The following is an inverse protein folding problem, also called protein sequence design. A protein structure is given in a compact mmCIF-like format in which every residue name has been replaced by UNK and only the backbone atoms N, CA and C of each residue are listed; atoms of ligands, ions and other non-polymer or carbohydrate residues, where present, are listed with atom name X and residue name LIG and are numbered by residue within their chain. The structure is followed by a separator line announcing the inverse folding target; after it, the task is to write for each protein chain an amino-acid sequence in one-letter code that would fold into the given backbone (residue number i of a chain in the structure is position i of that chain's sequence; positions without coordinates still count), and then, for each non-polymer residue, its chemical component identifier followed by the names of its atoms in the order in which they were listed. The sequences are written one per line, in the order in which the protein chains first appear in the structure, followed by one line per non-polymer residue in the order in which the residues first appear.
data_IF_636757627454
#
_entry.id   IF_636757627454
#
_cell.length_a   1.000
_cell.length_b   1.000
_cell.length_c   1.000
_cell.angle_alpha   90.00
_cell.angle_beta   90.00
_cell.angle_gamma   90.00
#
_symmetry.space_group_name_H-M   'P 1'
#
loop_
_entity.id
_entity.type
_entity.pdbx_description
1 polymer ?
#
# COMPACT_ATOMS: atom_id res chain seq x y z
N UNK A 1 -32.32 -28.00 -13.82
CA UNK A 1 -31.77 -29.15 -14.52
C UNK A 1 -31.79 -28.22 -16.14
N UNK A 2 -31.25 -27.68 -16.80
CA UNK A 2 -31.56 -26.99 -17.98
C UNK A 2 -31.79 -27.58 -19.19
N UNK A 3 -32.84 -27.66 -19.62
CA UNK A 3 -33.53 -28.45 -20.85
C UNK A 3 -32.94 -28.68 -22.06
N UNK A 4 -32.69 -27.17 -22.75
CA UNK A 4 -31.90 -26.67 -23.65
C UNK A 4 -30.55 -26.96 -23.60
N UNK A 5 -29.74 -26.66 -24.61
CA UNK A 5 -28.15 -26.83 -24.67
C UNK A 5 -27.52 -25.34 -25.03
N UNK A 6 -28.45 -24.22 -23.82
CA UNK A 6 -28.25 -23.44 -23.85
C UNK A 6 -27.07 -22.54 -22.55
N UNK A 7 -25.79 -21.45 -22.74
CA UNK A 7 -25.80 -21.05 -21.43
C UNK A 7 -26.65 -20.32 -20.65
N UNK A 8 -26.86 -20.37 -19.90
CA UNK A 8 -27.45 -19.84 -18.47
C UNK A 8 -26.52 -18.96 -17.40
N UNK A 9 -26.96 -17.70 -17.20
CA UNK A 9 -26.66 -16.63 -16.05
C UNK A 9 -27.64 -16.45 -15.98
N UNK A 10 -27.47 -15.71 -14.05
CA UNK A 10 -28.18 -15.28 -13.44
C UNK A 10 -28.07 -14.25 -13.01
N UNK A 11 -28.66 -12.92 -13.26
CA UNK A 11 -28.91 -11.82 -12.91
C UNK A 11 -29.21 -11.40 -11.29
N UNK A 12 -28.62 -10.94 -10.32
CA UNK A 12 -28.72 -10.31 -8.62
C UNK A 12 -28.92 -9.17 -8.60
N UNK A 13 -28.97 -8.94 -7.28
CA UNK A 13 -29.78 -7.82 -6.29
C UNK A 13 -28.57 -6.43 -7.16
N UNK A 14 -29.49 -5.08 -6.40
CA UNK A 14 -28.77 -3.83 -6.90
C UNK A 14 -28.24 -3.70 -5.20
N UNK A 15 -29.52 -2.93 -4.27
CA UNK A 15 -29.26 -2.72 -3.01
C UNK A 15 -29.33 -3.41 -1.99
N UNK A 16 -27.97 -4.09 -1.18
CA UNK A 16 -28.17 -5.32 -0.11
C UNK A 16 -27.48 -4.32 0.66
N UNK A 17 -27.77 -4.39 2.29
CA UNK A 17 -26.71 -4.43 3.05
C UNK A 17 -26.10 -5.58 3.70
N UNK A 18 -25.13 -5.41 4.11
CA UNK A 18 -23.90 -6.15 4.33
C UNK A 18 -23.90 -7.69 4.99
N UNK A 19 -24.77 -7.42 5.91
CA UNK A 19 -25.69 -8.77 6.27
C UNK A 19 -26.27 -9.67 6.03
N UNK A 20 -27.24 -8.76 4.84
CA UNK A 20 -27.73 -10.01 3.93
C UNK A 20 -27.16 -10.57 3.10
N UNK A 21 -26.02 -9.67 2.57
CA UNK A 21 -24.83 -10.68 1.14
C UNK A 21 -24.91 -12.49 1.63
N UNK A 22 -24.70 -13.08 2.16
CA UNK A 22 -24.52 -14.42 2.39
C UNK A 22 -25.68 -14.92 2.23
N UNK A 23 -26.86 -14.87 2.68
CA UNK A 23 -28.04 -15.22 2.06
C UNK A 23 -28.80 -15.06 0.59
N UNK A 24 -28.00 -13.96 0.42
CA UNK A 24 -28.44 -13.64 -1.15
C UNK A 24 -27.86 -15.25 -2.12
N UNK A 25 -26.51 -14.77 -1.63
CA UNK A 25 -25.20 -16.02 -2.58
C UNK A 25 -25.97 -17.58 -2.14
N UNK A 26 -26.02 -17.84 -1.33
CA UNK A 26 -26.56 -18.86 -0.82
C UNK A 26 -27.74 -19.74 -1.48
N UNK A 27 -28.74 -18.80 -1.41
CA UNK A 27 -30.39 -19.00 -2.11
C UNK A 27 -29.94 -19.38 -3.85
N UNK A 28 -29.16 -18.34 -4.12
CA UNK A 28 -29.00 -18.73 -5.58
C UNK A 28 -28.18 -19.96 -6.05
N UNK A 29 -27.10 -20.19 -4.87
CA UNK A 29 -26.34 -21.45 -5.34
C UNK A 29 -27.21 -22.95 -5.40
N UNK A 30 -27.93 -22.18 -4.45
CA UNK A 30 -29.73 -23.83 -3.98
C UNK A 30 -30.46 -23.75 -5.00
N UNK A 31 -30.92 -22.61 -5.78
CA UNK A 31 -32.19 -22.61 -6.10
C UNK A 31 -31.62 -22.54 -7.97
N UNK A 32 -30.60 -21.90 -8.42
CA UNK A 32 -29.94 -21.71 -9.68
C UNK A 32 -29.14 -22.75 -9.90
N UNK A 33 -28.67 -23.85 -9.31
CA UNK A 33 -27.98 -25.15 -9.54
C UNK A 33 -26.50 -24.05 -9.36
N UNK A 34 -26.29 -23.70 -8.65
CA UNK A 34 -24.69 -22.71 -8.99
C UNK A 34 -24.29 -22.44 -11.06
N UNK A 35 -25.62 -21.68 -11.08
CA UNK A 35 -25.20 -21.32 -12.39
C UNK A 35 -24.52 -20.40 -12.22
N UNK A 36 -23.87 -19.53 -13.27
CA UNK A 36 -23.27 -18.40 -13.33
C UNK A 36 -24.12 -17.00 -12.53
N UNK A 37 -23.33 -16.55 -11.54
CA UNK A 37 -24.19 -15.11 -10.96
C UNK A 37 -23.51 -14.24 -11.59
N UNK A 38 -24.51 -13.09 -11.43
CA UNK A 38 -24.33 -11.75 -12.10
C UNK A 38 -24.89 -10.76 -11.51
N UNK A 39 -23.86 -9.56 -10.51
CA UNK A 39 -24.62 -8.74 -9.64
C UNK A 39 -24.24 -7.55 -10.37
N UNK A 40 -25.29 -6.62 -9.83
CA UNK A 40 -25.44 -5.05 -10.01
C UNK A 40 -24.85 -4.34 -8.56
N UNK A 41 -23.60 -4.56 -7.98
CA UNK A 41 -22.82 -4.05 -6.91
C UNK A 41 -23.11 -5.73 -5.92
N UNK A 42 -23.73 -5.63 -4.86
CA UNK A 42 -24.50 -5.03 -4.48
C UNK A 42 -24.44 -3.61 -3.83
N UNK A 43 -24.95 -2.13 -3.86
CA UNK A 43 -24.80 -1.02 -2.98
C UNK A 43 -25.19 -1.52 -1.56
N UNK A 44 -24.54 -1.16 -0.63
CA UNK A 44 -24.50 -1.54 0.88
C UNK A 44 -25.23 -0.61 1.52
N UNK A 45 -25.40 0.43 1.18
CA UNK A 45 -25.98 1.65 1.71
C UNK A 45 -26.62 2.65 0.49
N UNK A 46 -27.56 3.82 0.94
CA UNK A 46 -28.12 4.28 -0.18
C UNK A 46 -28.07 5.63 -0.04
N UNK A 47 -27.31 6.39 0.95
CA UNK A 47 -26.89 7.84 1.69
C UNK A 47 -26.01 8.73 0.69
N UNK A 48 -25.25 7.58 -0.07
CA UNK A 48 -24.14 8.27 -0.64
C UNK A 48 -24.19 8.58 -2.21
N UNK A 49 -25.36 9.11 -2.55
CA UNK A 49 -25.27 9.74 -3.95
C UNK A 49 -24.39 10.04 -4.64
N UNK A 50 -23.96 9.84 -5.80
CA UNK A 50 -22.21 9.95 -6.64
C UNK A 50 -21.17 9.74 -5.85
N UNK A 51 -21.17 9.01 -4.78
CA UNK A 51 -20.29 7.91 -4.68
C UNK A 51 -20.66 6.08 -4.47
N UNK A 52 -21.91 5.73 -5.14
CA UNK A 52 -22.29 4.69 -5.26
C UNK A 52 -21.05 3.31 -5.99
N UNK A 53 -20.05 3.98 -7.30
CA UNK A 53 -18.94 2.72 -7.26
C UNK A 53 -18.53 2.75 -5.89
N UNK A 54 -18.63 3.33 -4.54
CA UNK A 54 -17.77 3.13 -3.58
C UNK A 54 -18.58 2.66 -3.03
N UNK A 55 -20.03 2.56 -2.79
CA UNK A 55 -21.42 1.96 -1.89
C UNK A 55 -21.20 0.40 -2.00
N UNK A 56 -21.16 0.34 -3.88
CA UNK A 56 -21.23 -0.92 -4.28
C UNK A 56 -20.14 -1.76 -4.37
N UNK A 57 -18.83 -1.25 -4.66
CA UNK A 57 -17.54 -1.94 -4.76
C UNK A 57 -17.28 -3.13 -3.52
N UNK A 58 -17.88 -2.35 -1.86
CA UNK A 58 -17.91 -2.95 -1.01
C UNK A 58 -18.66 -4.52 -1.09
N UNK A 59 -20.11 -4.16 -1.45
CA UNK A 59 -20.79 -5.33 -1.76
C UNK A 59 -20.32 -6.48 -2.78
N UNK A 60 -19.76 -5.62 -3.92
CA UNK A 60 -19.18 -6.97 -4.59
C UNK A 60 -17.88 -7.32 -4.40
N UNK A 61 -17.34 -6.60 -3.31
CA UNK A 61 -15.95 -7.40 -3.51
C UNK A 61 -16.59 -8.78 -2.11
N UNK A 62 -17.61 -8.15 -1.22
CA UNK A 62 -17.89 -9.52 -0.58
C UNK A 62 -18.87 -10.75 -1.27
N UNK A 63 -19.73 -10.36 -2.07
CA UNK A 63 -20.72 -11.41 -3.04
C UNK A 63 -19.61 -11.82 -4.19
N UNK A 64 -18.62 -11.33 -4.47
CA UNK A 64 -18.11 -12.02 -5.16
C UNK A 64 -16.88 -13.13 -4.97
N UNK A 65 -16.15 -12.47 -3.39
CA UNK A 65 -15.61 -13.55 -2.81
C UNK A 65 -16.22 -15.10 -2.58
N UNK A 66 -18.06 -14.91 -1.91
CA UNK A 66 -18.62 -15.67 -2.31
C UNK A 66 -18.94 -16.83 -3.33
N UNK A 67 -18.21 -16.05 -4.39
CA UNK A 67 -18.95 -16.52 -5.56
C UNK A 67 -19.68 -16.55 -6.41
N UNK A 68 -19.80 -15.24 -6.69
CA UNK A 68 -20.45 -14.01 -8.14
C UNK A 68 -19.30 -14.59 -8.70
N UNK A 69 -19.72 -14.55 -10.24
CA UNK A 69 -18.73 -14.92 -11.30
C UNK A 69 -18.75 -13.37 -12.32
N UNK A 70 -19.75 -12.79 -12.52
CA UNK A 70 -19.81 -11.13 -12.82
C UNK A 70 -20.30 -10.15 -12.12
N UNK A 71 -19.35 -9.32 -12.08
CA UNK A 71 -19.67 -8.12 -11.19
C UNK A 71 -20.30 -7.02 -12.02
N UNK A 72 -21.50 -6.47 -12.38
CA UNK A 72 -21.76 -4.97 -13.31
C UNK A 72 -21.47 -4.25 -12.37
N UNK A 73 -20.55 -3.19 -13.08
CA UNK A 73 -20.27 -2.28 -12.27
C UNK A 73 -20.65 -0.90 -12.27
N UNK A 74 -21.26 -0.10 -11.16
CA UNK A 74 -21.51 1.10 -10.79
C UNK A 74 -20.89 2.16 -10.69
N UNK A 75 -21.64 3.29 -11.77
CA UNK A 75 -21.00 4.13 -11.70
C UNK A 75 -20.98 5.28 -10.79
N UNK A 76 -19.92 6.52 -10.34
CA UNK A 76 -19.88 7.55 -9.43
C UNK A 76 -21.39 8.32 -9.97
N UNK A 77 -22.18 8.34 -11.06
CA UNK A 77 -23.12 9.56 -11.46
C UNK A 77 -25.00 8.70 -11.14
N UNK A 78 -24.52 7.12 -10.45
CA UNK A 78 -25.69 6.32 -10.21
C UNK A 78 -27.05 6.98 -9.59
N UNK A 79 -27.71 6.92 -9.94
CA UNK A 79 -29.13 7.98 -9.25
C UNK A 79 -28.88 9.20 -9.65
N UNK A 80 -28.02 9.52 -10.37
CA UNK A 80 -28.13 11.21 -10.57
C UNK A 80 -28.09 11.38 -11.97
N UNK A 81 -27.28 10.48 -12.90
CA UNK A 81 -27.62 11.31 -14.49
C UNK A 81 -26.43 9.89 -15.29
N UNK A 82 -26.28 10.81 -16.75
CA UNK A 82 -25.82 9.78 -17.53
C UNK A 82 -24.18 9.86 -17.30
N UNK A 83 -23.40 8.47 -17.20
CA UNK A 83 -22.01 8.96 -16.85
C UNK A 83 -21.20 9.20 -17.89
N UNK A 84 -20.02 10.18 -17.81
CA UNK A 84 -18.99 10.86 -18.77
C UNK A 84 -18.11 9.67 -18.96
N UNK A 85 -17.17 9.85 -20.06
CA UNK A 85 -15.89 9.33 -19.86
C UNK A 85 -14.91 8.91 -18.69
N UNK A 86 -14.95 9.82 -17.50
CA UNK A 86 -14.27 9.71 -16.24
C UNK A 86 -15.00 9.08 -15.46
N UNK A 87 -16.51 9.25 -15.12
CA UNK A 87 -16.99 8.57 -14.28
C UNK A 87 -17.22 6.91 -14.74
N UNK A 88 -16.92 6.35 -16.25
CA UNK A 88 -16.35 5.27 -16.53
C UNK A 88 -15.62 4.42 -15.92
N UNK A 89 -14.06 5.37 -16.64
CA UNK A 89 -13.37 4.71 -15.98
C UNK A 89 -13.32 4.72 -13.96
N UNK A 90 -13.96 5.92 -13.87
CA UNK A 90 -14.00 5.39 -12.20
C UNK A 90 -14.85 4.23 -11.33
N UNK A 91 -15.69 3.90 -12.36
CA UNK A 91 -16.41 2.58 -12.58
C UNK A 91 -15.80 1.02 -12.63
N UNK A 92 -14.96 1.52 -13.79
CA UNK A 92 -14.46 -0.03 -14.20
C UNK A 92 -13.13 -0.12 -12.94
N UNK A 93 -12.15 1.24 -12.86
CA UNK A 93 -11.39 0.52 -11.92
C UNK A 93 -11.89 0.02 -10.81
N UNK A 94 -12.90 0.47 -9.90
CA UNK A 94 -13.50 0.27 -9.05
C UNK A 94 -13.87 -1.14 -8.78
N UNK A 95 -14.24 -1.34 -10.04
CA UNK A 95 -14.81 -2.82 -9.50
C UNK A 95 -14.16 -4.17 -10.14
N UNK A 96 -12.71 -3.34 -11.14
CA UNK A 96 -11.36 -4.18 -10.87
C UNK A 96 -10.92 -4.35 -10.11
N UNK A 97 -10.56 -3.46 -9.01
CA UNK A 97 -10.49 -3.87 -7.79
C UNK A 97 -11.58 -4.53 -6.75
N UNK A 98 -12.33 -4.21 -6.88
CA UNK A 98 -13.58 -5.55 -6.59
C UNK A 98 -13.09 -6.76 -6.15
N UNK A 99 -13.37 -7.33 -7.97
CA UNK A 99 -12.82 -8.17 -8.21
C UNK A 99 -11.32 -8.78 -7.80
N UNK A 100 -10.61 -8.21 -8.34
CA UNK A 100 -9.65 -8.74 -7.71
C UNK A 100 -9.36 -9.29 -6.32
N UNK A 101 -9.83 -8.50 -5.10
CA UNK A 101 -10.34 -8.13 -3.88
C UNK A 101 -10.99 -9.55 -3.57
N UNK A 102 -11.79 -9.75 -4.82
CA UNK A 102 -12.20 -11.19 -4.53
C UNK A 102 -11.80 -12.51 -4.56
N UNK A 103 -10.73 -12.64 -5.75
CA UNK A 103 -9.82 -13.44 -6.49
C UNK A 103 -9.08 -13.58 -5.17
N UNK A 104 -8.36 -12.57 -4.34
CA UNK A 104 -7.53 -12.77 -3.60
C UNK A 104 -8.04 -13.33 -2.20
N UNK A 105 -9.61 -13.06 -1.95
CA UNK A 105 -10.49 -13.76 -0.67
C UNK A 105 -10.13 -15.29 -0.83
N UNK A 106 -10.78 -15.24 -2.38
CA UNK A 106 -11.10 -17.19 -2.77
C UNK A 106 -9.70 -17.74 -2.61
N UNK A 107 -8.54 -17.31 -2.69
CA UNK A 107 -7.21 -17.56 -2.90
C UNK A 107 -6.88 -18.26 -4.11
N UNK A 108 -7.41 -17.46 -5.22
CA UNK A 108 -7.38 -17.88 -6.87
C UNK A 108 -6.04 -18.01 -7.02
N UNK A 109 -5.18 -19.33 -7.73
CA UNK A 109 -3.61 -19.32 -8.66
C UNK A 109 -3.53 -17.86 -9.15
N UNK A 110 -2.12 -17.37 -8.90
CA UNK A 110 -1.55 -16.26 -9.24
C UNK A 110 -2.48 -15.07 -8.80
N UNK A 111 -3.27 -14.68 -7.97
CA UNK A 111 -4.10 -13.44 -8.01
C UNK A 111 -2.66 -12.71 -6.95
N UNK A 112 -2.30 -12.98 -5.89
CA UNK A 112 -1.56 -12.32 -4.77
C UNK A 112 -0.07 -12.57 -5.17
N UNK A 113 0.14 -12.61 -6.78
CA UNK A 113 1.63 -12.52 -7.21
C UNK A 113 1.66 -11.20 -7.95
N UNK A 114 0.37 -10.47 -7.87
CA UNK A 114 0.23 -9.26 -8.64
C UNK A 114 0.75 -8.06 -7.11
N UNK A 115 -0.28 -8.43 -6.15
CA UNK A 115 0.23 -7.60 -5.31
C UNK A 115 1.23 -8.07 -4.74
N UNK A 116 1.75 -8.97 -4.58
CA UNK A 116 3.73 -9.36 -3.89
C UNK A 116 4.48 -8.75 -4.95
N UNK A 117 3.87 -8.74 -6.25
CA UNK A 117 5.22 -8.06 -7.00
C UNK A 117 5.06 -6.11 -6.69
N UNK A 118 3.90 -6.13 -6.98
CA UNK A 118 3.58 -4.39 -6.62
C UNK A 118 4.12 -4.27 -5.11
N UNK A 119 4.17 -4.83 -4.18
CA UNK A 119 4.14 -4.55 -2.78
C UNK A 119 5.79 -4.71 -3.02
N UNK A 120 6.32 -5.81 -3.52
CA UNK A 120 8.23 -5.72 -3.69
C UNK A 120 8.43 -4.74 -4.09
N UNK A 121 7.94 -3.91 -5.14
CA UNK A 121 8.31 -2.72 -6.28
C UNK A 121 8.76 -1.49 -5.23
N UNK A 122 7.70 -1.28 -4.19
CA UNK A 122 6.85 -0.17 -3.43
C UNK A 122 7.77 -0.28 -2.47
N UNK A 123 8.48 -1.60 -1.56
CA UNK A 123 9.34 -1.75 -0.50
C UNK A 123 10.84 -1.57 -1.14
N UNK A 124 11.14 -1.48 -2.60
CA UNK A 124 12.41 -1.50 -3.12
C UNK A 124 12.59 -0.15 -3.82
N UNK A 125 11.34 0.87 -3.36
CA UNK A 125 11.22 2.11 -3.97
C UNK A 125 11.48 2.20 -5.67
N UNK A 126 11.31 1.09 -6.09
CA UNK A 126 11.16 1.14 -7.59
C UNK A 126 10.00 1.94 -8.10
N UNK A 127 10.03 2.97 -7.71
CA UNK A 127 8.51 4.24 -8.10
C UNK A 127 8.22 3.70 -9.44
N UNK A 128 9.01 3.84 -10.68
CA UNK A 128 8.20 3.28 -11.82
C UNK A 128 7.79 2.07 -12.30
N UNK A 129 8.14 1.02 -11.46
CA UNK A 129 7.35 -0.25 -11.66
C UNK A 129 6.17 -0.48 -10.98
N UNK A 130 6.51 0.47 -9.81
CA UNK A 130 5.24 0.53 -8.68
C UNK A 130 4.05 1.18 -9.39
N UNK A 131 4.61 1.76 -10.17
CA UNK A 131 3.28 2.45 -10.90
C UNK A 131 2.86 2.05 -12.58
N UNK A 132 3.55 1.45 -13.05
CA UNK A 132 3.53 0.09 -14.06
C UNK A 132 2.58 -0.62 -14.09
N UNK A 133 2.55 -1.63 -12.41
CA UNK A 133 2.00 -2.45 -11.88
C UNK A 133 0.60 -2.28 -11.23
N UNK A 134 0.81 -0.67 -11.19
CA UNK A 134 -0.87 -0.71 -10.64
C UNK A 134 -2.29 -0.74 -11.48
N UNK A 135 -2.96 -0.46 -11.43
CA UNK A 135 -4.59 -0.33 -12.06
C UNK A 135 -4.82 0.68 -12.62
N UNK A 136 -4.20 1.77 -12.77
CA UNK A 136 -3.98 3.02 -13.13
C UNK A 136 -2.92 3.83 -12.90
N UNK A 137 -2.01 3.57 -13.82
CA UNK A 137 -0.38 3.96 -13.57
C UNK A 137 -0.32 5.30 -13.48
N UNK A 138 -1.03 5.65 -14.90
CA UNK A 138 -0.85 7.64 -14.66
C UNK A 138 -1.47 7.94 -13.97
N UNK A 139 -2.48 7.62 -13.01
CA UNK A 139 -3.13 8.51 -11.87
C UNK A 139 -2.29 7.89 -10.86
N UNK A 140 -1.29 7.15 -10.34
CA UNK A 140 -0.69 6.82 -9.33
C UNK A 140 0.81 7.38 -9.78
N UNK A 141 0.75 7.82 -10.80
CA UNK A 141 2.37 8.30 -10.97
C UNK A 141 2.05 10.13 -10.55
N UNK A 142 1.26 10.37 -10.92
CA UNK A 142 0.61 11.93 -11.70
C UNK A 142 0.40 12.14 -9.69
N UNK A 143 -0.19 11.57 -9.03
CA UNK A 143 -0.47 11.71 -7.50
C UNK A 143 0.78 11.73 -6.30
N UNK A 144 2.07 10.89 -7.01
CA UNK A 144 3.21 11.48 -6.55
C UNK A 144 4.05 12.66 -6.97
N UNK A 145 3.80 12.63 -7.94
CA UNK A 145 4.39 13.90 -8.27
C UNK A 145 3.96 15.41 -8.48
N UNK A 146 2.55 15.18 -7.77
CA UNK A 146 1.99 16.39 -7.47
C UNK A 146 2.61 17.04 -6.59
N UNK A 147 3.79 16.54 -5.94
CA UNK A 147 4.45 17.12 -4.24
C UNK A 147 5.81 16.98 -4.72
N UNK A 148 6.36 15.52 -5.44
CA UNK A 148 7.89 15.35 -5.69
C UNK A 148 7.86 14.86 -6.72
N UNK A 149 7.75 15.87 -8.15
CA UNK A 149 7.88 16.17 -9.65
C UNK A 149 9.01 15.81 -10.18
N UNK A 150 10.03 16.02 -9.49
CA UNK A 150 11.50 15.56 -9.89
C UNK A 150 11.89 14.34 -10.20
N UNK A 151 12.17 13.81 -11.60
CA UNK A 151 13.36 12.71 -11.72
C UNK A 151 14.40 11.70 -10.90
N UNK A 152 14.56 12.57 -9.63
CA UNK A 152 15.39 11.88 -8.93
C UNK A 152 14.67 11.83 -7.68
N UNK A 153 13.19 12.09 -7.64
CA UNK A 153 12.40 11.59 -6.33
C UNK A 153 11.76 9.83 -6.88
N UNK A 154 11.63 9.70 -8.61
CA UNK A 154 11.72 8.18 -8.75
C UNK A 154 12.61 7.18 -8.38
N UNK A 155 13.30 7.11 -7.67
CA UNK A 155 14.65 6.87 -7.07
C UNK A 155 14.73 7.08 -5.43
N UNK A 156 13.87 7.71 -5.03
CA UNK A 156 14.39 8.43 -3.66
C UNK A 156 13.56 7.20 -2.74
N UNK A 157 14.40 6.75 -1.75
CA UNK A 157 14.12 6.01 -0.79
C UNK A 157 12.72 6.69 0.34
N UNK A 158 12.03 7.44 -0.42
CA UNK A 158 10.77 8.14 0.63
C UNK A 158 9.63 8.56 -0.49
N UNK A 159 8.96 9.29 0.06
CA UNK A 159 7.75 9.94 -0.12
C UNK A 159 7.75 11.11 0.50
N UNK A 160 6.49 12.46 0.04
CA UNK A 160 5.97 13.38 0.91
C UNK A 160 5.40 13.26 1.90
N UNK A 161 4.62 11.70 1.99
CA UNK A 161 4.17 11.75 3.17
C UNK A 161 5.05 11.72 4.75
N UNK A 162 6.11 11.17 4.44
CA UNK A 162 6.94 10.97 5.54
C UNK A 162 8.15 11.49 5.20
N UNK A 163 8.78 12.03 4.04
CA UNK A 163 10.10 12.53 4.08
C UNK A 163 11.17 11.60 4.36
N UNK A 164 12.19 12.03 4.05
CA UNK A 164 13.36 11.14 4.19
C UNK A 164 13.75 10.33 5.34
N UNK A 165 13.39 11.22 6.46
CA UNK A 165 13.82 11.24 8.06
C UNK A 165 12.69 10.04 8.68
N UNK A 166 11.89 9.56 7.80
CA UNK A 166 10.55 9.14 8.75
C UNK A 166 10.27 8.06 8.17
N UNK A 167 10.73 7.86 6.78
CA UNK A 167 10.13 6.59 5.72
C UNK A 167 9.87 5.10 6.62
N UNK A 168 9.24 4.49 6.88
CA UNK A 168 9.09 3.42 7.68
C UNK A 168 10.11 2.09 6.96
N UNK A 169 9.87 2.28 5.26
CA UNK A 169 10.24 1.13 4.69
C UNK A 169 11.73 1.39 4.57
N UNK A 170 12.70 2.40 4.64
CA UNK A 170 13.51 3.27 4.64
C UNK A 170 14.11 2.45 6.02
N UNK A 171 13.91 2.98 6.98
CA UNK A 171 13.99 2.27 8.31
C UNK A 171 14.40 0.44 8.53
N UNK A 172 13.26 0.09 7.68
CA UNK A 172 13.19 -1.00 7.98
C UNK A 172 14.31 -1.50 6.78
N UNK A 173 14.66 -0.92 5.67
CA UNK A 173 16.40 -1.48 4.82
C UNK A 173 17.68 -0.94 5.73
N UNK A 174 17.41 -0.11 6.71
CA UNK A 174 18.73 0.29 7.35
C UNK A 174 18.91 -0.59 8.63
N UNK A 175 17.52 -1.03 9.17
CA UNK A 175 17.77 -2.21 10.01
C UNK A 175 18.22 -3.52 9.62
N UNK A 176 17.59 -3.49 8.59
CA UNK A 176 17.89 -5.42 7.89
C UNK A 176 19.76 -4.86 7.46
N UNK A 177 19.59 -4.06 7.33
CA UNK A 177 21.68 -4.28 6.50
C UNK A 177 22.57 -4.12 8.41
N UNK A 178 21.82 -3.32 8.94
CA UNK A 178 22.42 -3.26 10.07
C UNK A 178 22.71 -5.11 10.50
N UNK A 179 21.52 -5.64 10.85
CA UNK A 179 21.11 -7.15 11.02
C UNK A 179 22.24 -7.98 10.48
N UNK A 180 22.14 -8.05 9.04
CA UNK A 180 22.91 -8.47 8.22
C UNK A 180 24.74 -8.39 8.51
N UNK A 181 25.00 -7.26 9.05
CA UNK A 181 26.39 -7.42 9.33
C UNK A 181 26.84 -7.53 10.66
N UNK A 182 25.62 -7.24 11.64
CA UNK A 182 26.02 -7.57 13.11
C UNK A 182 25.55 -8.12 13.86
N UNK A 183 24.27 -9.33 12.82
CA UNK A 183 22.98 -10.10 13.70
C UNK A 183 22.18 -9.14 14.27
N UNK A 184 20.71 -9.55 14.77
CA UNK A 184 19.91 -8.85 15.53
C UNK A 184 20.02 -8.68 16.68
N UNK A 185 20.66 -9.50 17.17
CA UNK A 185 21.50 -8.89 18.87
C UNK A 185 20.27 -8.84 19.84
N UNK A 186 20.71 -8.04 20.83
CA UNK A 186 20.41 -7.23 22.26
C UNK A 186 20.52 -6.06 21.62
N UNK A 187 19.58 -4.66 22.11
CA UNK A 187 19.84 -3.50 22.19
C UNK A 187 21.33 -3.47 23.20
N UNK A 188 21.37 -3.86 24.35
CA UNK A 188 23.05 -3.64 24.96
C UNK A 188 23.64 -3.56 24.10
N UNK A 189 23.69 -5.11 23.70
CA UNK A 189 24.92 -5.57 22.42
C UNK A 189 25.38 -4.36 21.57
N UNK A 190 24.09 -3.93 20.78
CA UNK A 190 24.16 -2.89 19.27
C UNK A 190 25.03 -1.26 19.71
N UNK A 191 24.25 -1.30 21.55
CA UNK A 191 24.88 0.49 22.17
C UNK A 191 26.56 -0.15 22.11
N UNK A 192 26.91 -1.23 23.06
CA UNK A 192 28.08 -1.34 22.89
C UNK A 192 29.09 -1.07 21.83
N UNK A 193 28.55 -1.99 20.93
CA UNK A 193 29.12 -1.92 19.68
C UNK A 193 29.74 -0.49 19.07
N UNK A 194 28.14 0.15 19.02
CA UNK A 194 28.11 1.77 18.50
C UNK A 194 28.90 2.56 19.39
N UNK A 195 29.06 2.03 20.68
CA UNK A 195 29.92 3.20 21.22
C UNK A 195 31.57 2.97 20.60
N UNK A 196 31.91 1.80 21.29
CA UNK A 196 33.24 1.10 20.98
C UNK A 196 33.94 1.63 19.25
N UNK A 197 32.91 1.18 18.76
CA UNK A 197 33.07 1.63 16.51
C UNK A 197 33.26 3.53 16.72
N UNK A 198 32.47 4.07 17.05
CA UNK A 198 32.44 5.85 17.77
C UNK A 198 33.90 6.21 18.10
N UNK A 199 34.03 5.75 19.42
CA UNK A 199 35.52 5.84 19.76
C UNK A 199 36.95 5.26 19.26
N UNK A 200 36.54 4.23 18.32
CA UNK A 200 37.48 4.20 17.35
C UNK A 200 38.04 5.63 16.39
N UNK A 201 37.12 5.44 16.01
CA UNK A 201 36.88 6.52 14.66
C UNK A 201 37.16 7.87 15.75
N UNK A 202 36.31 8.49 16.88
CA UNK A 202 36.83 9.70 16.91
C UNK A 202 38.84 9.68 17.59
N UNK A 203 39.19 8.40 17.52
CA UNK A 203 40.73 8.58 18.14
C UNK A 203 41.41 8.19 16.53
N UNK A 204 40.86 8.05 16.00
CA UNK A 204 41.27 7.86 14.16
C UNK A 204 41.23 9.44 13.65
N UNK A 205 40.37 9.98 13.67
CA UNK A 205 40.18 11.50 13.16
C UNK A 205 40.98 12.36 14.09
N UNK A 206 41.22 11.95 15.44
CA UNK A 206 42.31 12.93 16.14
C UNK A 206 43.96 12.98 15.37
N UNK A 207 44.11 11.08 14.48
CA UNK A 207 45.31 10.90 14.09
C UNK A 207 45.36 12.11 12.45
N UNK A 208 44.45 12.07 12.02
CA UNK A 208 44.11 12.78 10.79
C UNK A 208 44.42 14.43 10.70
N UNK A 209 44.29 15.31 12.00
CA UNK A 209 44.52 16.63 11.83
C UNK A 209 46.28 16.33 13.25
N UNK A 210 47.20 16.21 11.84
CA UNK A 210 48.41 16.34 12.15
C UNK A 210 48.68 18.13 11.51
N UNK A 211 48.92 18.98 12.73
CA UNK A 211 49.46 20.23 12.07
C UNK A 211 49.37 20.66 13.72
N UNK A 212 50.96 20.78 14.29
CA UNK A 212 51.94 21.10 14.90
C UNK A 212 50.83 22.24 15.87
N UNK A 213 50.17 22.37 16.74
CA UNK A 213 50.01 23.67 17.72
C UNK A 213 49.86 22.38 19.41
N UNK A 214 51.13 22.21 19.77
CA UNK A 214 51.35 22.60 20.99
C UNK A 214 50.76 21.43 22.56
N UNK A 215 51.84 20.59 22.35
CA UNK A 215 51.48 19.32 23.09
C UNK A 215 50.74 19.59 24.67
N UNK A 216 49.19 19.13 24.79
CA UNK A 216 48.58 18.54 25.72
C UNK A 216 48.01 17.63 25.62
N UNK A 217 47.53 16.66 26.35
CA UNK A 217 46.71 15.46 26.04
C UNK A 217 45.55 15.97 26.10
N UNK A 218 44.70 15.21 25.24
CA UNK A 218 43.07 15.32 25.49
C UNK A 218 42.84 15.67 23.58
N UNK A 219 41.52 15.15 22.80
CA UNK A 219 40.04 14.42 23.62
C UNK A 219 39.42 15.69 23.55
N UNK A 220 39.51 16.60 22.97
CA UNK A 220 38.36 17.85 23.51
C UNK A 220 37.67 18.16 21.92
N UNK A 221 36.66 17.43 21.93
CA UNK A 221 35.25 18.13 21.41
C UNK A 221 35.28 19.72 21.36
N UNK A 222 35.29 20.65 20.43
CA UNK A 222 35.09 21.81 20.79
C UNK A 222 33.47 22.07 20.58
N UNK A 223 32.98 21.97 22.27
CA UNK A 223 32.06 22.28 22.64
C UNK A 223 31.60 24.17 22.98
N UNK A 224 30.78 24.50 22.03
CA UNK A 224 30.60 25.87 22.67
C UNK A 224 30.54 26.37 23.75
N UNK A 225 31.27 27.27 24.35
CA UNK A 225 31.22 27.65 25.65
C UNK A 225 29.92 27.78 26.93
N UNK A 226 28.99 28.19 25.55
CA UNK A 226 27.73 28.54 26.23
C UNK A 226 26.79 26.82 26.55
N UNK A 227 27.39 25.80 26.24
CA UNK A 227 26.99 24.13 26.50
C UNK A 227 27.15 23.78 28.31
N UNK A 228 28.77 24.77 28.57
CA UNK A 228 29.47 24.14 29.82
C UNK A 228 29.11 24.69 31.06
N UNK A 229 28.02 26.23 30.55
CA UNK A 229 27.47 27.06 31.20
C UNK A 229 26.18 26.64 31.87
N UNK A 230 25.59 25.97 31.34
CA UNK A 230 24.09 25.23 31.58
C UNK A 230 23.85 24.34 32.94
N UNK A 231 24.84 23.78 33.37
CA UNK A 231 24.99 23.14 34.71
C UNK A 231 24.68 23.90 35.98
N UNK A 232 25.14 24.91 35.94
CA UNK A 232 25.16 25.22 37.63
C UNK A 232 24.20 26.66 38.13
N UNK A 233 23.49 26.15 37.45
CA UNK A 233 21.57 26.12 37.75
C UNK A 233 20.34 24.99 38.27
#
# INVERSE_FOLDING_TARGET
MVKFKKNVMNEGPGHIPMHKIPENMQKQLEWCNEAPFYTLGPLTTDIAPGYDHITSAIGAANIGALGTALLCYVTPKEHLGLPNRDDVKAGVIAYKIAAHAADLAKGHPHAQAWDDALSKARFEFRWMDQFALSLDPMTAMAFHDETLPSDGAKVAHFCSMCGPKFCSMKITEDVRKYAEKYGYGTAEEALQRGMDAMSAEFQAAKKTISGEQHGEAGGEIYLPEAYVNSKER
#
